data_IF_118578334916
#
_entry.id   IF_118578334916
#
_cell.length_a   1.000
_cell.length_b   1.000
_cell.length_c   1.000
_cell.angle_alpha   90.00
_cell.angle_beta   90.00
_cell.angle_gamma   90.00
#
_symmetry.space_group_name_H-M   'P 1'
#
loop_
_entity.id
_entity.type
_entity.pdbx_description
1 polymer ?
#
# COMPACT_ATOMS: atom_id res chain seq x y z
N UNK A 1 -22.10 -22.30 0.29
CA UNK A 1 -20.83 -22.21 -0.08
C UNK A 1 -19.96 -22.41 0.82
N UNK A 2 -19.83 -22.13 2.26
CA UNK A 2 -18.91 -22.41 3.51
C UNK A 2 -18.78 -23.92 3.61
N UNK A 3 -20.16 -24.84 4.18
CA UNK A 3 -20.63 -26.15 4.13
C UNK A 3 -19.49 -27.17 2.98
N UNK A 4 -19.34 -26.99 1.77
CA UNK A 4 -19.14 -27.23 0.53
C UNK A 4 -17.54 -27.30 0.69
N UNK A 5 -16.68 -25.92 1.04
CA UNK A 5 -15.36 -25.75 1.24
C UNK A 5 -14.83 -26.61 2.61
N UNK A 6 -15.57 -26.18 3.67
CA UNK A 6 -15.52 -27.47 4.62
C UNK A 6 -15.17 -28.57 4.25
N UNK A 7 -16.48 -29.60 3.76
CA UNK A 7 -16.13 -31.10 4.00
C UNK A 7 -15.31 -31.25 2.37
N UNK A 8 -14.96 -30.47 1.75
CA UNK A 8 -14.08 -30.51 0.91
C UNK A 8 -12.25 -30.31 1.87
N UNK A 9 -12.27 -29.77 2.45
CA UNK A 9 -10.81 -29.49 2.95
C UNK A 9 -10.61 -30.67 3.62
N UNK A 10 -11.84 -31.06 4.37
CA UNK A 10 -12.22 -32.16 5.30
C UNK A 10 -11.63 -33.38 4.56
N UNK A 11 -12.44 -34.05 3.67
CA UNK A 11 -11.87 -34.81 2.84
C UNK A 11 -10.72 -35.14 1.86
N UNK A 12 -9.68 -34.57 1.66
CA UNK A 12 -8.58 -33.97 1.21
C UNK A 12 -7.62 -33.93 2.42
N UNK A 13 -7.86 -33.55 3.53
CA UNK A 13 -6.73 -33.60 4.71
C UNK A 13 -6.93 -34.38 5.70
N UNK A 14 -8.14 -34.91 5.90
CA UNK A 14 -8.70 -36.05 7.45
C UNK A 14 -8.58 -35.64 8.58
N UNK A 15 -8.49 -34.04 8.71
CA UNK A 15 -9.27 -33.31 9.46
C UNK A 15 -10.38 -33.32 10.38
N UNK A 16 -10.93 -32.89 11.65
CA UNK A 16 -12.53 -32.43 11.65
C UNK A 16 -12.68 -31.22 11.37
N UNK A 17 -14.20 -31.46 11.40
CA UNK A 17 -15.20 -30.53 11.27
C UNK A 17 -15.04 -28.99 11.36
N UNK A 18 -14.61 -29.01 12.92
CA UNK A 18 -14.27 -27.63 13.06
C UNK A 18 -13.04 -27.40 12.87
N UNK A 19 -11.88 -27.71 12.56
CA UNK A 19 -10.79 -27.58 12.12
C UNK A 19 -10.86 -27.00 10.36
N UNK A 20 -11.46 -27.99 9.54
CA UNK A 20 -12.09 -27.32 8.29
C UNK A 20 -12.93 -26.27 8.14
N UNK A 21 -13.88 -25.81 8.99
CA UNK A 21 -14.93 -24.71 9.11
C UNK A 21 -14.25 -23.20 9.31
N UNK A 22 -12.80 -23.38 10.56
CA UNK A 22 -11.72 -21.93 10.46
C UNK A 22 -12.25 -21.17 9.46
N UNK A 23 -12.57 -20.05 10.03
CA UNK A 23 -12.75 -18.83 8.65
C UNK A 23 -12.18 -17.36 9.50
N UNK A 24 -12.07 -17.13 10.99
CA UNK A 24 -11.34 -16.05 11.54
C UNK A 24 -9.97 -16.37 12.28
N UNK A 25 -9.09 -15.01 11.36
CA UNK A 25 -7.55 -15.32 11.04
C UNK A 25 -7.47 -14.07 11.78
N UNK A 26 -6.38 -13.85 12.53
CA UNK A 26 -5.05 -12.72 12.74
C UNK A 26 -3.90 -12.90 13.19
N UNK A 27 -3.43 -12.44 13.82
CA UNK A 27 -2.08 -12.34 14.53
C UNK A 27 -2.08 -13.52 15.20
N UNK A 28 -0.81 -13.78 15.27
CA UNK A 28 -0.48 -15.03 17.08
C UNK A 28 -0.94 -13.71 18.07
N UNK A 29 -0.95 -14.23 19.07
CA UNK A 29 -1.37 -14.11 20.28
C UNK A 29 -0.28 -12.97 21.02
N UNK A 30 -0.23 -11.56 21.08
CA UNK A 30 0.76 -10.56 21.52
C UNK A 30 1.58 -9.87 20.06
N UNK A 31 1.03 -10.44 18.75
CA UNK A 31 1.49 -10.05 17.73
C UNK A 31 0.67 -9.12 16.76
N UNK A 32 0.92 -8.22 16.03
CA UNK A 32 0.01 -6.95 15.69
C UNK A 32 0.39 -6.81 14.22
N UNK A 33 -0.01 -6.48 12.72
CA UNK A 33 0.35 -6.08 11.37
C UNK A 33 0.57 -7.22 10.54
N UNK A 34 0.77 -6.82 9.25
CA UNK A 34 1.09 -7.97 8.71
C UNK A 34 2.61 -8.01 8.46
N UNK A 35 3.06 -6.96 8.56
CA UNK A 35 4.67 -6.63 8.07
C UNK A 35 4.88 -6.39 6.42
N UNK A 36 3.61 -6.08 5.83
CA UNK A 36 3.34 -6.01 4.48
C UNK A 36 3.99 -4.34 4.69
N UNK A 37 3.66 -3.51 5.37
CA UNK A 37 3.70 -2.10 5.03
C UNK A 37 5.30 -1.85 5.69
N UNK A 38 6.14 -2.61 6.66
CA UNK A 38 7.40 -2.84 6.79
C UNK A 38 8.27 -2.98 5.78
N UNK A 39 7.67 -3.99 5.08
CA UNK A 39 8.64 -4.19 3.37
C UNK A 39 8.26 -2.97 2.42
N UNK A 40 7.18 -2.46 1.97
CA UNK A 40 6.90 -1.63 1.75
C UNK A 40 7.94 -0.33 1.63
N UNK A 41 7.24 0.49 3.25
CA UNK A 41 8.70 1.12 3.87
C UNK A 41 10.34 0.73 3.29
N UNK A 42 10.80 0.00 3.81
CA UNK A 42 11.98 -0.21 3.51
C UNK A 42 12.71 -0.37 2.17
N UNK A 43 11.72 -1.00 1.16
CA UNK A 43 12.21 -0.92 -0.09
C UNK A 43 12.25 -2.10 -0.36
N UNK A 44 12.71 -3.38 0.74
CA UNK A 44 13.22 -4.56 0.68
C UNK A 44 12.41 -5.63 0.61
N UNK A 45 11.88 -5.69 -1.00
CA UNK A 45 11.58 -7.17 -1.77
C UNK A 45 12.09 -7.22 -3.14
N UNK A 46 11.89 -8.25 -3.83
CA UNK A 46 12.46 -8.24 -4.97
C UNK A 46 11.16 -8.89 -5.61
N UNK A 47 10.15 -10.17 -5.06
CA UNK A 47 9.05 -10.36 -5.83
C UNK A 47 7.61 -10.21 -4.87
N UNK A 48 6.54 -9.78 -5.98
CA UNK A 48 5.35 -9.41 -5.31
C UNK A 48 5.06 -10.57 -4.10
N UNK A 49 5.26 -11.81 -4.62
CA UNK A 49 5.04 -13.04 -4.18
C UNK A 49 5.54 -12.89 -1.99
N UNK A 50 6.72 -12.20 -1.94
CA UNK A 50 7.32 -11.82 -0.99
C UNK A 50 6.09 -11.24 0.21
N UNK A 51 5.10 -10.44 -0.04
CA UNK A 51 3.79 -9.73 0.69
C UNK A 51 2.59 -10.82 0.79
N UNK A 52 2.65 -11.73 0.17
CA UNK A 52 1.49 -12.56 0.53
C UNK A 52 2.54 -13.69 1.66
N UNK A 53 3.68 -14.07 0.94
CA UNK A 53 4.37 -15.01 2.33
C UNK A 53 4.32 -14.36 3.63
N UNK A 54 4.49 -13.09 3.52
CA UNK A 54 4.81 -12.29 5.01
C UNK A 54 3.32 -12.29 5.41
N UNK A 55 2.20 -11.63 4.64
CA UNK A 55 0.99 -11.66 5.42
C UNK A 55 0.55 -13.19 5.53
N UNK A 56 1.07 -14.29 4.76
CA UNK A 56 0.27 -15.54 5.53
C UNK A 56 0.94 -15.97 6.84
N UNK A 57 1.84 -15.79 6.87
CA UNK A 57 3.07 -16.31 7.99
C UNK A 57 2.60 -15.61 9.02
N UNK A 58 1.94 -14.32 8.82
CA UNK A 58 2.36 -13.15 10.39
C UNK A 58 0.21 -13.35 10.17
N UNK A 59 -0.45 -13.83 9.79
CA UNK A 59 -2.05 -13.54 9.80
C UNK A 59 -2.40 -14.85 9.59
N UNK A 60 -1.94 -16.34 9.42
CA UNK A 60 -2.32 -17.33 9.19
C UNK A 60 -2.49 -18.02 10.70
N UNK A 61 -2.67 -17.64 11.80
CA UNK A 61 -3.43 -17.76 13.26
C UNK A 61 -5.33 -17.88 12.83
N UNK A 62 -5.48 -19.03 13.31
CA UNK A 62 -7.12 -19.21 12.94
C UNK A 62 -7.54 -18.83 14.78
N UNK A 63 -8.29 -18.56 14.97
CA UNK A 63 -9.49 -18.36 16.22
C UNK A 63 -10.58 -19.58 16.39
N UNK A 64 -10.86 -20.60 17.00
CA UNK A 64 -11.59 -20.97 17.38
C UNK A 64 -12.67 -20.58 17.58
N UNK A 65 -13.77 -21.05 18.09
CA UNK A 65 -14.92 -20.64 18.63
C UNK A 65 -14.88 -20.77 20.02
N UNK A 66 -14.12 -21.35 20.90
CA UNK A 66 -13.62 -21.41 22.33
C UNK A 66 -12.36 -20.78 22.81
N UNK A 67 -12.16 -19.65 21.34
CA UNK A 67 -11.03 -18.59 21.51
C UNK A 67 -9.08 -19.01 21.38
N UNK A 68 -9.15 -20.31 21.12
CA UNK A 68 -8.34 -21.11 20.99
C UNK A 68 -7.81 -20.85 19.47
N UNK A 69 -6.42 -20.48 20.04
CA UNK A 69 -5.56 -20.32 18.78
C UNK A 69 -4.54 -20.66 18.07
N UNK A 70 -4.40 -21.18 16.73
CA UNK A 70 -3.65 -22.01 16.03
C UNK A 70 -2.73 -22.06 14.88
N UNK A 71 -1.97 -22.36 14.47
CA UNK A 71 -0.86 -21.71 13.28
C UNK A 71 -1.90 -22.23 11.75
N UNK A 72 -2.86 -22.37 11.11
CA UNK A 72 -3.21 -22.46 10.46
C UNK A 72 -2.87 -21.97 9.05
N UNK A 73 -1.83 -21.93 8.41
CA UNK A 73 -1.38 -20.95 6.95
C UNK A 73 -1.90 -22.56 6.19
N UNK A 74 -1.77 -23.42 5.83
CA UNK A 74 -2.08 -23.92 4.83
C UNK A 74 -3.69 -24.12 4.84
N UNK A 75 -4.62 -24.15 5.85
CA UNK A 75 -6.19 -23.52 5.78
C UNK A 75 -6.01 -22.18 4.90
N UNK A 76 -5.31 -21.58 5.41
CA UNK A 76 -5.74 -19.98 5.20
C UNK A 76 -5.49 -19.74 4.08
N UNK A 77 -4.39 -20.51 3.32
CA UNK A 77 -3.60 -20.65 1.73
C UNK A 77 -5.45 -21.62 0.76
N UNK A 78 -5.53 -22.05 1.36
CA UNK A 78 -6.82 -22.81 0.15
C UNK A 78 -8.33 -21.96 0.85
N UNK A 79 -8.50 -21.40 1.32
CA UNK A 79 -9.40 -20.48 1.62
C UNK A 79 -9.42 -19.62 0.53
N UNK A 80 -8.24 -18.81 0.82
CA UNK A 80 -7.84 -17.61 -0.08
C UNK A 80 -7.71 -18.31 -1.22
N UNK A 81 -7.45 -19.31 -2.24
CA UNK A 81 -8.01 -19.67 -3.40
C UNK A 81 -9.17 -19.86 -3.76
N UNK A 82 -10.41 -19.58 -3.05
CA UNK A 82 -11.52 -19.80 -3.17
C UNK A 82 -12.73 -18.20 -2.80
N UNK A 83 -11.38 -17.52 -2.91
CA UNK A 83 -11.61 -16.09 -2.48
C UNK A 83 -12.51 -15.33 -4.09
N UNK A 84 -13.44 -14.49 -4.02
CA UNK A 84 -13.83 -14.06 -5.43
C UNK A 84 -13.96 -12.19 -5.18
N UNK A 85 -13.83 -11.50 -4.12
CA UNK A 85 -13.38 -10.41 -3.57
C UNK A 85 -12.68 -10.38 -2.53
N UNK A 86 -12.13 -8.84 -2.15
CA UNK A 86 -11.65 -8.61 -0.73
C UNK A 86 -12.33 -7.29 -0.53
N UNK A 87 -12.28 -6.70 0.36
CA UNK A 87 -12.83 -6.16 0.72
C UNK A 87 -12.65 -5.12 2.14
N UNK A 88 -12.61 -3.89 2.86
CA UNK A 88 -12.30 -2.95 3.35
C UNK A 88 -13.18 -1.79 4.05
N UNK A 89 -13.88 -2.12 5.25
CA UNK A 89 -14.35 -0.63 5.36
C UNK A 89 -13.56 0.74 5.45
N UNK A 90 -13.84 1.97 5.35
CA UNK A 90 -13.06 2.70 5.17
C UNK A 90 -13.56 3.52 6.71
N UNK A 91 -12.41 4.01 7.62
CA UNK A 91 -12.40 4.14 8.87
C UNK A 91 -13.22 5.60 9.52
N UNK A 92 -12.47 6.89 8.40
CA UNK A 92 -13.21 8.16 8.40
C UNK A 92 -12.85 8.51 7.61
N UNK A 93 -13.39 10.10 7.16
CA UNK A 93 -13.20 10.98 6.29
C UNK A 93 -11.67 11.18 6.43
N UNK A 94 -11.08 11.41 7.60
CA UNK A 94 -9.60 11.67 7.52
C UNK A 94 -8.79 10.62 7.73
N UNK A 95 -9.13 9.47 7.78
CA UNK A 95 -7.86 8.31 7.73
C UNK A 95 -8.32 8.05 6.35
N UNK A 96 -7.62 8.21 5.21
CA UNK A 96 -8.39 7.66 3.84
C UNK A 96 -7.06 6.33 3.85
N UNK A 97 -7.25 5.59 2.77
CA UNK A 97 -6.37 4.21 2.43
C UNK A 97 -5.73 4.64 2.05
N UNK A 98 -5.19 5.74 1.71
CA UNK A 98 -3.80 6.66 1.45
C UNK A 98 -2.68 7.12 2.52
N UNK A 99 -4.06 7.67 3.46
CA UNK A 99 -3.09 8.15 4.67
C UNK A 99 -2.36 7.78 5.59
N UNK A 100 -2.65 6.65 6.09
CA UNK A 100 -2.10 5.13 6.43
C UNK A 100 -2.05 3.62 6.38
N UNK A 101 -0.63 3.19 6.44
CA UNK A 101 -0.38 2.73 6.06
C UNK A 101 -1.04 0.75 6.28
N UNK A 102 -1.74 1.06 7.84
CA UNK A 102 -2.50 -0.30 7.70
C UNK A 102 -3.49 -1.11 6.88
N UNK A 103 -4.00 -0.42 5.62
CA UNK A 103 -4.91 -0.61 4.94
C UNK A 103 -4.38 -1.35 3.69
N UNK A 104 -3.43 -0.93 3.42
CA UNK A 104 -2.41 -1.98 2.38
C UNK A 104 -1.68 -3.24 3.03
N UNK A 105 -1.32 -2.47 4.17
CA UNK A 105 -0.28 -3.55 4.85
C UNK A 105 -2.00 -5.10 5.43
N UNK A 106 -2.64 -4.42 5.16
CA UNK A 106 -4.02 -5.78 5.74
C UNK A 106 -4.85 -6.19 4.73
N UNK A 107 -5.47 -5.05 3.66
CA UNK A 107 -6.17 -5.17 2.85
C UNK A 107 -5.60 -5.28 0.96
N UNK A 108 -4.52 -4.97 0.96
CA UNK A 108 -3.27 -5.07 0.19
C UNK A 108 -2.68 -6.77 0.29
N UNK A 109 -2.18 -6.67 1.72
CA UNK A 109 -1.56 -8.19 1.51
C UNK A 109 -2.55 -9.39 2.07
N UNK A 110 -3.69 -9.40 2.28
CA UNK A 110 -4.55 -10.65 2.03
C UNK A 110 -4.86 -10.31 0.07
N UNK A 111 -5.01 -9.35 -0.94
CA UNK A 111 -5.15 -9.05 -1.76
C UNK A 111 -4.09 -10.03 -2.61
N UNK A 112 -2.58 -9.66 -2.62
CA UNK A 112 -1.54 -10.56 -2.43
C UNK A 112 -1.80 -12.03 -2.36
N UNK A 113 -2.13 -12.58 -1.18
CA UNK A 113 -2.50 -13.59 -0.74
C UNK A 113 -3.38 -14.90 -1.28
N UNK A 114 -4.66 -13.52 -1.69
CA UNK A 114 -5.61 -14.04 -2.76
C UNK A 114 -4.71 -14.68 -3.95
N UNK A 115 -3.92 -13.66 -4.91
CA UNK A 115 -3.61 -13.46 -6.05
C UNK A 115 -2.28 -14.46 -5.90
N UNK A 116 -1.69 -15.12 -5.15
CA UNK A 116 -0.58 -16.24 -5.49
C UNK A 116 -1.47 -17.72 -4.64
N UNK A 117 -2.85 -17.73 -4.34
CA UNK A 117 -3.47 -18.94 -3.84
C UNK A 117 -4.29 -19.50 -4.78
N UNK A 118 -4.79 -18.36 -5.57
CA UNK A 118 -5.83 -18.32 -6.77
C UNK A 118 -5.36 -18.51 -8.21
N UNK A 119 -3.96 -17.53 -8.13
CA UNK A 119 -3.05 -18.01 -9.83
C UNK A 119 -3.60 -16.51 -10.50
N UNK A 120 -4.59 -15.82 -10.36
CA UNK A 120 -5.34 -14.29 -10.54
C UNK A 120 -5.53 -13.83 -9.42
N UNK A 121 -5.65 -12.33 -9.68
CA UNK A 121 -5.98 -11.03 -8.95
C UNK A 121 -7.70 -11.18 -8.90
N UNK A 122 -8.09 -10.80 -7.83
CA UNK A 122 -10.01 -10.51 -7.33
C UNK A 122 -10.16 -8.85 -7.35
N UNK A 123 -11.30 -8.48 -7.96
CA UNK A 123 -11.50 -7.51 -7.35
C UNK A 123 -11.78 -7.03 -5.66
N UNK A 124 -10.93 -5.43 -5.71
CA UNK A 124 -10.63 -4.73 -4.31
C UNK A 124 -11.88 -3.75 -4.15
N UNK A 125 -12.54 -4.03 -3.20
CA UNK A 125 -13.57 -2.94 -2.69
C UNK A 125 -13.77 -2.32 -1.30
N UNK A 126 -13.67 -0.80 -1.33
CA UNK A 126 -14.06 -0.16 -0.13
C UNK A 126 -14.98 0.61 0.09
N UNK A 127 -15.54 0.10 1.16
CA UNK A 127 -17.04 0.54 2.15
C UNK A 127 -16.86 1.71 2.55
N UNK A 128 -17.16 2.62 2.04
CA UNK A 128 -17.58 4.06 2.66
C UNK A 128 -18.99 4.37 3.82
N UNK A 129 -18.50 4.45 4.77
CA UNK A 129 -19.54 4.88 5.36
C UNK A 129 -19.45 5.99 5.96
N UNK A 130 -19.03 7.25 5.99
CA UNK A 130 -18.43 8.51 6.62
C UNK A 130 -19.16 8.98 6.12
N UNK A 131 -19.84 9.38 5.28
CA UNK A 131 -21.04 10.79 4.69
C UNK A 131 -22.54 10.16 5.57
N UNK A 132 -23.19 11.28 5.07
CA UNK A 132 -24.23 11.45 5.56
C UNK A 132 -25.37 10.57 4.32
N UNK A 133 -26.02 9.49 4.78
CA UNK A 133 -26.73 8.77 4.14
C UNK A 133 -26.65 7.58 3.82
N UNK A 134 -27.07 7.01 2.53
CA UNK A 134 -26.37 5.44 2.59
C UNK A 134 -24.88 5.19 1.91
N UNK A 135 -24.34 3.88 2.40
CA UNK A 135 -23.12 4.25 2.27
C UNK A 135 -22.32 3.64 1.40
N UNK A 136 -21.28 3.88 0.55
CA UNK A 136 -20.72 3.86 -0.76
C UNK A 136 -19.78 2.47 -0.98
N UNK A 137 -20.26 1.72 -1.59
CA UNK A 137 -18.92 0.64 -1.98
C UNK A 137 -18.19 1.13 -3.62
N UNK A 138 -17.04 1.45 -3.34
CA UNK A 138 -16.03 1.46 -5.03
C UNK A 138 -15.10 0.39 -4.68
N UNK A 139 -14.26 0.16 -5.99
CA UNK A 139 -13.57 -0.71 -6.42
C UNK A 139 -12.56 0.18 -5.87
N UNK A 140 -11.35 -0.39 -5.41
CA UNK A 140 -10.20 -0.11 -5.00
C UNK A 140 -9.63 1.25 -6.08
N UNK A 141 -9.44 1.11 -7.21
CA UNK A 141 -8.83 2.20 -8.65
C UNK A 141 -9.70 3.60 -8.13
N UNK A 142 -11.06 3.29 -7.80
CA UNK A 142 -12.20 4.48 -7.72
C UNK A 142 -11.81 5.21 -6.65
N UNK A 143 -11.59 4.43 -4.95
CA UNK A 143 -11.32 5.30 -3.97
C UNK A 143 -9.71 5.84 -3.92
N UNK A 144 -8.48 4.97 -4.61
CA UNK A 144 -6.97 5.84 -4.67
C UNK A 144 -7.50 6.83 -5.51
N UNK A 145 -8.20 6.75 -6.54
CA UNK A 145 -8.33 7.92 -7.63
C UNK A 145 -9.02 9.21 -7.03
N UNK A 146 -10.21 8.90 -6.03
CA UNK A 146 -10.71 9.65 -5.20
C UNK A 146 -9.75 10.13 -4.21
N UNK A 147 -9.02 9.80 -3.28
CA UNK A 147 -8.19 10.41 -2.35
C UNK A 147 -6.95 10.93 -3.02
N UNK A 148 -6.31 10.68 -4.24
CA UNK A 148 -5.19 11.54 -4.72
C UNK A 148 -5.82 13.08 -5.45
N UNK A 149 -6.75 12.93 -5.61
CA UNK A 149 -7.65 14.61 -6.28
C UNK A 149 -8.18 14.96 -4.93
N UNK A 150 -8.46 14.50 -3.95
CA UNK A 150 -9.15 15.55 -2.59
C UNK A 150 -7.33 15.68 -2.21
N UNK A 151 -6.73 15.00 -1.63
CA UNK A 151 -5.45 14.70 -1.09
C UNK A 151 -4.26 15.05 -2.09
N UNK A 152 -3.25 13.92 -2.27
CA UNK A 152 -2.11 14.01 -2.59
C UNK A 152 -2.15 15.09 -3.19
N UNK A 153 -2.63 15.35 -4.33
CA UNK A 153 -2.86 16.08 -5.84
C UNK A 153 -3.53 17.35 -5.95
N UNK A 154 -4.36 17.29 -4.38
CA UNK A 154 -5.23 18.98 -4.26
C UNK A 154 -3.99 20.13 -3.90
N UNK A 155 -3.97 21.38 -4.20
CA UNK A 155 -3.60 22.29 -4.20
C UNK A 155 -3.56 22.86 -2.86
N UNK A 156 -5.00 22.79 -2.30
CA UNK A 156 -5.53 23.26 -0.73
C UNK A 156 -4.81 22.33 0.18
N UNK A 157 -5.09 20.91 -0.29
CA UNK A 157 -4.38 20.04 0.60
C UNK A 157 -2.91 20.10 0.75
N UNK A 158 -2.29 20.04 -0.34
CA UNK A 158 -0.64 19.50 -0.25
C UNK A 158 0.18 21.07 0.19
N UNK A 159 -0.46 22.11 -0.26
CA UNK A 159 -0.13 23.68 0.33
C UNK A 159 -0.56 24.18 1.88
N UNK A 160 -1.13 23.48 2.43
CA UNK A 160 -2.12 23.68 3.88
C UNK A 160 -1.01 22.47 4.57
N UNK A 161 -0.40 21.35 4.23
CA UNK A 161 0.66 20.76 4.67
C UNK A 161 1.60 21.21 4.47
N UNK A 162 2.04 22.18 3.75
CA UNK A 162 3.60 22.55 3.48
C UNK A 162 3.42 23.59 4.16
N UNK A 163 2.34 24.56 4.81
CA UNK A 163 2.04 25.26 6.27
C UNK A 163 2.73 25.16 7.03
N UNK A 164 2.91 23.84 7.62
CA UNK A 164 3.40 23.03 8.91
C UNK A 164 5.08 22.79 8.55
N UNK A 165 5.57 23.24 7.27
CA UNK A 165 6.93 22.92 7.07
C UNK A 165 7.35 21.56 6.84
N UNK A 166 8.27 21.07 8.01
CA UNK A 166 8.90 19.55 7.54
C UNK A 166 7.88 18.64 7.72
N UNK A 167 6.94 18.69 8.84
CA UNK A 167 6.14 17.71 9.00
C UNK A 167 5.03 17.73 7.76
N UNK A 168 5.15 18.55 7.12
CA UNK A 168 4.06 18.82 5.93
C UNK A 168 4.50 18.00 4.80
N UNK A 169 5.92 18.45 4.21
CA UNK A 169 6.56 17.33 3.63
C UNK A 169 6.56 15.56 3.83
N UNK A 170 6.42 15.70 5.42
CA UNK A 170 6.70 14.15 5.85
C UNK A 170 5.31 13.67 5.57
N UNK A 171 4.10 14.49 5.21
CA UNK A 171 2.99 13.82 5.36
C UNK A 171 2.59 13.37 3.62
N UNK A 172 3.32 14.76 2.88
CA UNK A 172 3.17 14.09 1.38
C UNK A 172 3.99 12.89 0.93
N UNK A 173 5.34 12.91 1.64
CA UNK A 173 5.98 11.50 1.29
C UNK A 173 5.12 10.50 1.83
N UNK A 174 4.58 10.16 3.04
CA UNK A 174 4.09 9.08 3.61
C UNK A 174 2.75 9.16 2.48
N UNK A 175 1.89 9.96 2.04
CA UNK A 175 0.96 9.73 1.49
C UNK A 175 1.33 8.65 -0.23
N UNK A 176 2.58 9.56 -0.42
CA UNK A 176 2.97 8.93 -1.66
C UNK A 176 3.38 7.20 -1.46
N UNK A 177 4.21 6.85 -0.61
CA UNK A 177 4.76 5.81 -0.19
C UNK A 177 3.51 5.07 -0.06
N UNK A 178 1.88 5.07 0.55
CA UNK A 178 1.22 4.53 0.51
C UNK A 178 0.46 3.96 -0.38
N UNK A 179 0.70 5.39 -1.44
CA UNK A 179 0.15 4.92 -2.74
C UNK A 179 0.74 3.87 -3.45
N UNK A 180 1.98 3.54 -3.40
CA UNK A 180 2.84 3.21 -3.88
C UNK A 180 2.82 1.42 -3.24
N UNK A 181 2.33 1.63 -1.82
CA UNK A 181 1.97 0.18 -1.41
C UNK A 181 0.76 -0.55 -2.13
N UNK A 182 -0.16 0.29 -2.59
CA UNK A 182 -1.44 -0.22 -3.29
C UNK A 182 -1.09 -0.72 -4.51
N UNK A 183 -0.33 -0.25 -5.14
CA UNK A 183 0.45 -0.53 -6.46
C UNK A 183 1.17 -2.24 -6.15
N UNK A 184 1.87 -2.04 -4.79
CA UNK A 184 3.05 -2.89 -4.98
C UNK A 184 1.61 -4.89 -3.99
N UNK A 185 0.79 -4.63 -3.38
CA UNK A 185 0.22 -5.41 -2.72
C UNK A 185 -1.15 -5.86 -3.80
N UNK A 186 -1.63 -4.83 -4.52
CA UNK A 186 -3.14 -4.69 -5.09
C UNK A 186 -3.59 -4.13 -6.25
N UNK A 187 -2.30 -4.06 -6.81
CA UNK A 187 -2.32 -2.84 -7.96
C UNK A 187 -3.52 -1.64 -7.86
N UNK A 188 -3.93 -1.28 -8.87
CA UNK A 188 -5.27 -0.51 -8.78
C UNK A 188 -4.77 1.13 -8.35
N UNK A 189 -3.43 1.62 -8.50
CA UNK A 189 -2.81 2.67 -9.01
C UNK A 189 -2.75 3.26 -10.28
N UNK A 190 -3.93 4.05 -10.88
CA UNK A 190 -3.64 4.50 -12.17
C UNK A 190 -2.19 5.48 -12.51
N UNK A 191 -1.43 4.82 -13.74
CA UNK A 191 -0.16 5.74 -14.31
C UNK A 191 -0.39 7.02 -13.60
N UNK A 192 -1.48 7.98 -14.42
CA UNK A 192 -1.65 9.25 -14.03
C UNK A 192 -1.54 9.82 -12.61
N UNK A 193 -1.49 9.18 -11.76
CA UNK A 193 -1.60 9.09 -10.52
C UNK A 193 0.24 9.44 -10.07
N UNK A 194 1.21 8.81 -10.19
CA UNK A 194 1.98 8.94 -10.64
C UNK A 194 3.07 10.13 -10.98
N UNK A 195 2.79 10.50 -12.56
CA UNK A 195 2.68 11.42 -13.04
C UNK A 195 2.75 12.62 -12.75
N UNK A 196 1.54 13.01 -12.15
CA UNK A 196 0.94 13.87 -11.54
C UNK A 196 1.79 14.22 -10.72
N UNK A 197 1.99 13.41 -9.50
CA UNK A 197 3.04 13.05 -8.15
C UNK A 197 4.37 14.23 -8.57
N UNK A 198 5.10 13.22 -9.75
CA UNK A 198 5.94 13.58 -10.05
C UNK A 198 6.09 14.87 -10.52
N UNK A 199 4.97 15.39 -11.93
CA UNK A 199 5.46 16.75 -12.45
C UNK A 199 4.73 17.91 -10.87
N UNK A 200 3.83 17.26 -10.10
CA UNK A 200 3.79 18.54 -8.88
C UNK A 200 4.78 18.81 -7.93
N UNK A 201 5.35 17.80 -7.44
CA UNK A 201 6.54 17.66 -6.80
C UNK A 201 8.15 17.81 -6.98
N UNK A 202 8.11 17.37 -7.95
CA UNK A 202 9.62 16.92 -8.33
C UNK A 202 9.81 17.61 -9.15
N UNK A 203 9.43 17.63 -10.60
CA UNK A 203 9.57 18.22 -11.82
C UNK A 203 9.50 19.69 -12.02
N UNK A 204 8.37 20.15 -11.26
CA UNK A 204 8.70 21.51 -11.06
C UNK A 204 9.59 22.38 -10.04
N UNK A 205 10.63 22.95 -10.52
CA UNK A 205 11.80 23.47 -10.13
C UNK A 205 11.49 24.14 -8.09
N UNK A 206 10.70 24.83 -9.06
CA UNK A 206 10.47 25.86 -7.67
C UNK A 206 9.44 24.87 -6.30
N UNK A 207 8.92 24.06 -6.40
CA UNK A 207 8.27 23.06 -5.67
C UNK A 207 9.18 21.99 -5.48
N UNK A 208 9.83 21.86 -5.95
CA UNK A 208 11.00 20.70 -5.48
C UNK A 208 12.32 21.42 -4.33
N UNK A 209 12.40 22.90 -4.63
CA UNK A 209 13.31 23.52 -4.01
C UNK A 209 12.84 23.96 -2.55
N UNK A 210 11.62 23.78 -2.79
CA UNK A 210 10.50 24.09 -1.54
C UNK A 210 10.44 23.13 -0.78
N UNK A 211 10.40 22.35 -0.85
CA UNK A 211 10.07 20.72 -0.59
C UNK A 211 11.59 20.50 0.02
N UNK A 212 12.77 20.67 -0.86
CA UNK A 212 14.03 20.32 0.01
C UNK A 212 14.40 21.35 1.07
N UNK A 213 13.77 22.65 0.98
CA UNK A 213 14.32 23.31 2.22
C UNK A 213 13.34 23.46 3.57
N UNK A 214 12.55 22.93 3.21
CA UNK A 214 11.35 22.49 4.46
C UNK A 214 11.84 21.42 5.21
N UNK A 215 12.24 19.87 4.17
CA UNK A 215 12.29 19.15 4.77
C UNK A 215 13.53 18.03 3.63
N UNK A 216 14.95 18.33 3.62
CA UNK A 216 15.83 17.65 2.55
C UNK A 216 15.58 16.04 2.59
N UNK A 217 15.27 15.16 3.22
CA UNK A 217 14.72 13.94 3.96
C UNK A 217 14.08 12.95 3.04
N UNK A 218 12.70 14.06 3.07
CA UNK A 218 11.00 13.47 3.03
C UNK A 218 11.84 13.87 1.57
N UNK A 219 12.04 14.73 0.96
CA UNK A 219 12.15 15.64 -0.46
C UNK A 219 12.86 14.52 -0.98
N UNK A 220 13.65 14.31 -0.95
CA UNK A 220 14.38 12.90 -1.50
C UNK A 220 14.13 11.65 -1.55
N UNK A 221 13.10 11.23 -0.26
CA UNK A 221 12.21 10.13 -0.08
C UNK A 221 11.28 10.00 -1.32
N UNK A 222 10.83 11.02 -1.49
CA UNK A 222 9.27 11.43 -3.00
C UNK A 222 9.59 10.96 -4.07
N UNK A 223 10.97 11.94 -4.45
CA UNK A 223 11.13 11.69 -5.61
C UNK A 223 11.85 9.83 -5.48
N UNK A 224 13.08 8.94 -4.79
CA UNK A 224 12.87 7.80 -4.92
C UNK A 224 11.82 6.89 -4.85
N UNK A 225 10.87 7.43 -3.90
CA UNK A 225 9.41 6.42 -3.81
C UNK A 225 8.73 6.36 -5.85
N UNK A 226 8.96 7.44 -6.21
CA UNK A 226 8.65 7.85 -7.89
C UNK A 226 9.34 6.58 -8.58
N UNK A 227 10.96 7.26 -8.73
CA UNK A 227 11.58 6.37 -9.14
C UNK A 227 11.71 4.84 -8.93
N UNK A 228 11.15 4.64 -7.87
CA UNK A 228 10.84 3.25 -7.11
C UNK A 228 10.03 2.97 -8.14
N UNK A 229 8.71 3.32 -7.95
CA UNK A 229 7.47 2.66 -8.58
C UNK A 229 7.47 2.97 -10.53
N UNK A 230 8.69 3.38 -10.89
CA UNK A 230 8.89 3.22 -12.18
C UNK A 230 9.54 1.80 -12.61
N UNK A 231 10.63 2.07 -11.68
CA UNK A 231 11.64 0.74 -11.76
C UNK A 231 10.73 -0.86 -11.61
N UNK A 232 9.59 -0.65 -10.86
CA UNK A 232 8.82 -1.86 -10.58
C UNK A 232 7.65 -1.78 -11.41
N UNK A 233 7.41 -1.20 -12.18
CA UNK A 233 6.77 -0.92 -13.55
C UNK A 233 5.27 -0.59 -12.79
N UNK A 234 5.03 0.05 -12.25
CA UNK A 234 3.44 0.46 -11.36
C UNK A 234 3.27 1.90 -12.64
N UNK A 235 4.42 2.52 -13.01
CA UNK A 235 3.82 3.88 -13.09
C UNK A 235 3.69 3.71 -15.03
N UNK A 236 4.97 3.38 -15.67
CA UNK A 236 5.07 3.46 -16.68
C UNK A 236 5.35 4.40 -17.43
N UNK A 237 5.95 5.70 -16.99
CA UNK A 237 6.90 6.56 -17.42
C UNK A 237 7.81 6.30 -18.49
N UNK A 238 7.85 7.37 -19.37
CA UNK A 238 8.59 7.19 -20.71
C UNK A 238 10.58 7.43 -20.03
N UNK A 239 11.44 7.53 -21.05
CA UNK A 239 13.07 7.64 -20.67
C UNK A 239 13.26 8.85 -20.46
N UNK A 240 12.39 9.61 -21.09
CA UNK A 240 12.77 11.31 -20.53
C UNK A 240 11.91 11.51 -19.44
N UNK A 241 10.98 11.30 -18.74
CA UNK A 241 10.39 11.60 -18.01
C UNK A 241 11.42 10.72 -16.74
N UNK A 242 11.46 9.67 -17.07
CA UNK A 242 12.39 9.11 -15.71
C UNK A 242 13.97 9.73 -15.56
N UNK A 243 14.75 9.76 -16.68
CA UNK A 243 15.79 10.57 -17.09
C UNK A 243 16.09 12.04 -16.31
N UNK A 244 14.45 12.81 -16.75
CA UNK A 244 14.62 14.21 -15.62
C UNK A 244 13.91 14.24 -13.90
N UNK A 245 13.44 13.00 -13.64
CA UNK A 245 13.17 12.65 -12.40
C UNK A 245 14.65 12.27 -11.62
N UNK A 246 15.33 11.06 -11.99
CA UNK A 246 16.96 11.01 -11.53
C UNK A 246 17.66 11.77 -11.38
N UNK A 247 17.94 12.98 -12.77
CA UNK A 247 18.36 14.02 -12.32
C UNK A 247 17.91 15.13 -11.12
N UNK A 248 16.28 15.07 -11.01
CA UNK A 248 15.72 15.71 -9.83
C UNK A 248 16.55 15.32 -8.62
N UNK A 249 16.54 14.00 -8.69
CA UNK A 249 16.66 13.01 -7.31
C UNK A 249 18.30 13.47 -6.96
N UNK A 250 19.05 13.14 -7.53
CA UNK A 250 20.27 13.65 -7.95
C UNK A 250 20.84 15.07 -7.22
N UNK A 251 19.85 15.88 -7.39
CA UNK A 251 20.02 17.25 -6.75
C UNK A 251 19.74 17.48 -5.90
N UNK A 252 18.21 16.68 -5.13
CA UNK A 252 17.90 16.60 -3.91
C UNK A 252 18.93 15.62 -3.24
N UNK A 253 19.59 14.77 -3.49
CA UNK A 253 20.67 14.04 -2.62
C UNK A 253 22.10 14.76 -2.92
N UNK A 254 22.80 15.66 -3.67
CA UNK A 254 23.50 16.85 -3.42
C UNK A 254 23.36 17.83 -2.22
N UNK A 255 21.91 18.22 -2.12
CA UNK A 255 21.22 19.12 -1.17
C UNK A 255 21.55 18.54 0.10
N UNK A 256 21.16 17.60 0.01
CA UNK A 256 21.14 16.54 1.55
C UNK A 256 22.49 16.43 2.08
N UNK A 257 23.50 16.02 1.04
CA UNK A 257 24.76 15.54 1.19
C UNK A 257 25.57 16.97 1.67
N UNK A 258 24.97 17.83 1.01
CA UNK A 258 25.67 19.51 1.61
C UNK A 258 27.02 19.46 0.61
N UNK A 259 26.64 18.85 -0.55
CA UNK A 259 27.99 19.02 -2.13
C UNK A 259 26.95 20.01 -2.63
N UNK A 260 27.62 21.46 -2.35
CA UNK A 260 27.05 22.55 -2.64
C UNK A 260 28.06 23.33 -3.50
N UNK A 261 28.26 22.68 -5.13
CA UNK A 261 29.44 23.55 -6.46
C UNK A 261 30.51 24.16 -5.64
N UNK A 262 31.19 24.07 -4.43
CA UNK A 262 32.40 25.07 -4.22
C UNK A 262 33.79 24.55 -4.12
N UNK A 263 34.16 22.83 -5.33
CA UNK A 263 34.97 22.66 -4.79
C UNK A 263 35.56 22.57 -6.98
N UNK A 264 35.27 23.36 -7.72
CA UNK A 264 35.65 23.92 -8.91
C UNK A 264 35.68 25.22 -9.35
N UNK A 265 36.87 25.92 -8.25
CA UNK A 265 36.93 27.05 -8.93
C UNK A 265 38.59 27.42 -8.83
#
# INVERSE_FOLDING_TARGET
PIRRSALAYQEKHGCDLDTAALRVFSNSEGAYGSNVNMLVDSGRWDDESEFADTYTNRKGFAYGRAGAVSQQTELLNEVLGNVDLAYQNLDSVELGITTVDHYFDTLGGISSAVQRAKGDSVPVYIADHTGSGDGKVRTLDEQVALEARTRLLNPKWYESMLDHGYEGVRQIEAHLTNTMGWSATAGGVAPWVYKQASETFILDEDMRRRLAELNPVAASRVANRLIEAQERDYWGADEEQLEALRRAGEDLEDLLEGITGEVAA
#
